data_IF_272361564208
#
_entry.id   IF_272361564208
#
_cell.length_a   1.000
_cell.length_b   1.000
_cell.length_c   1.000
_cell.angle_alpha   90.00
_cell.angle_beta   90.00
_cell.angle_gamma   90.00
#
_symmetry.space_group_name_H-M   'P 1'
#
loop_
_entity.id
_entity.type
_entity.pdbx_description
1 polymer ?
#
# COMPACT_ATOMS: atom_id res chain seq x y z
N UNK A 1 -5.30 51.79 -13.33
CA UNK A 1 -4.66 51.17 -12.22
C UNK A 1 -5.39 50.65 -11.13
N UNK A 2 -7.14 50.82 -10.86
CA UNK A 2 -7.86 51.10 -9.72
C UNK A 2 -8.43 49.53 -10.10
N UNK A 3 -8.58 48.69 -10.66
CA UNK A 3 -9.31 47.74 -11.01
C UNK A 3 -7.98 46.25 -11.39
N UNK A 4 -7.00 46.79 -11.33
CA UNK A 4 -6.05 45.96 -11.12
C UNK A 4 -5.60 45.03 -10.00
N UNK A 5 -5.70 45.84 -8.81
CA UNK A 5 -5.52 45.49 -7.14
C UNK A 5 -6.31 44.54 -6.70
N UNK A 6 -7.91 44.47 -6.98
CA UNK A 6 -8.73 43.53 -6.76
C UNK A 6 -8.81 42.17 -7.52
N UNK A 7 -8.39 42.37 -8.62
CA UNK A 7 -7.78 41.26 -9.24
C UNK A 7 -6.73 40.68 -8.56
N UNK A 8 -5.76 41.00 -8.39
CA UNK A 8 -4.36 40.70 -7.43
C UNK A 8 -4.99 40.05 -6.13
N UNK A 9 -5.56 40.87 -5.16
CA UNK A 9 -6.25 39.97 -3.60
C UNK A 9 -7.34 38.82 -4.22
N UNK A 10 -7.99 39.13 -5.09
CA UNK A 10 -8.76 37.82 -5.47
C UNK A 10 -7.54 36.77 -6.10
N UNK A 11 -6.96 36.47 -6.98
CA UNK A 11 -5.91 35.42 -7.15
C UNK A 11 -5.09 35.21 -5.97
N UNK A 12 -4.71 36.32 -5.22
CA UNK A 12 -3.98 35.63 -3.38
C UNK A 12 -4.42 34.86 -2.86
N UNK A 13 -6.34 35.68 -3.13
CA UNK A 13 -6.88 34.74 -1.59
C UNK A 13 -7.58 33.28 -1.83
N UNK A 14 -7.58 32.97 -3.70
CA UNK A 14 -8.03 31.92 -4.08
C UNK A 14 -6.66 30.76 -3.78
N UNK A 15 -5.53 31.12 -4.68
CA UNK A 15 -4.10 30.38 -4.47
C UNK A 15 -3.72 30.12 -2.81
N UNK A 16 -3.99 31.13 -1.45
CA UNK A 16 -3.73 30.26 -0.02
C UNK A 16 -5.04 29.14 -0.44
N UNK A 17 -6.49 29.57 -0.51
CA UNK A 17 -7.57 27.93 -0.04
C UNK A 17 -6.74 26.79 -1.00
N UNK A 18 -6.43 27.49 -2.68
CA UNK A 18 -6.05 26.36 -3.29
C UNK A 18 -4.06 25.47 -2.39
N UNK A 19 -3.38 26.13 -1.98
CA UNK A 19 -2.41 25.53 -1.18
C UNK A 19 -2.95 24.64 0.19
N UNK A 20 -3.79 25.11 0.74
CA UNK A 20 -4.33 24.36 2.07
C UNK A 20 -4.58 23.08 1.72
N UNK A 21 -6.06 23.16 0.63
CA UNK A 21 -6.32 22.06 0.23
C UNK A 21 -5.41 21.01 -0.69
N UNK A 22 -4.28 21.79 -0.97
CA UNK A 22 -3.22 20.92 -1.50
C UNK A 22 -2.56 19.86 -0.37
N UNK A 23 -2.19 20.80 0.87
CA UNK A 23 -1.46 20.19 1.85
C UNK A 23 -2.45 19.06 2.68
N UNK A 24 -3.98 18.74 2.34
CA UNK A 24 -4.56 17.36 2.90
C UNK A 24 -5.05 16.45 1.99
N UNK A 25 -4.60 16.85 0.49
CA UNK A 25 -4.41 15.43 -0.23
C UNK A 25 -3.17 15.39 -0.68
N UNK A 26 -1.98 15.79 0.02
CA UNK A 26 -0.68 15.20 -0.20
C UNK A 26 -0.42 14.08 0.87
N UNK A 27 -0.82 14.58 2.09
CA UNK A 27 -0.96 13.85 3.50
C UNK A 27 -1.51 12.77 3.33
N UNK A 28 -2.63 12.64 2.27
CA UNK A 28 -3.47 11.14 1.59
C UNK A 28 -2.89 10.47 0.81
N UNK A 29 -1.58 11.33 -0.26
CA UNK A 29 -1.06 10.88 -1.26
C UNK A 29 0.42 10.50 -0.72
N UNK A 30 0.09 10.10 0.90
CA UNK A 30 1.55 9.14 1.39
C UNK A 30 1.19 7.69 1.87
N UNK A 31 0.58 7.33 1.08
CA UNK A 31 0.65 5.65 1.02
C UNK A 31 1.50 5.23 0.01
N UNK A 32 2.58 4.88 0.76
CA UNK A 32 3.88 4.49 -0.04
C UNK A 32 4.69 3.73 1.45
N UNK A 33 4.21 4.25 2.98
CA UNK A 33 4.81 3.19 3.81
C UNK A 33 4.71 2.24 3.68
N UNK A 34 5.00 1.36 3.03
CA UNK A 34 5.47 -0.06 2.35
C UNK A 34 4.96 -1.10 3.69
N UNK A 35 3.90 -1.09 3.25
CA UNK A 35 3.53 -2.31 4.20
C UNK A 35 3.90 -3.64 4.24
N UNK A 36 4.45 -3.96 5.67
CA UNK A 36 5.36 -5.07 5.76
C UNK A 36 5.04 -6.37 5.17
N UNK A 37 3.61 -6.75 5.14
CA UNK A 37 2.96 -8.11 4.55
C UNK A 37 2.61 -7.76 3.46
N UNK A 38 3.08 -8.27 2.30
CA UNK A 38 2.48 -8.16 0.98
C UNK A 38 1.18 -9.60 0.78
N UNK A 39 0.08 -9.30 -0.02
CA UNK A 39 -0.67 -10.67 -0.35
C UNK A 39 -0.67 -10.93 -1.47
N UNK A 40 0.29 -12.08 -1.99
CA UNK A 40 0.44 -12.63 -2.88
C UNK A 40 -0.50 -13.95 -3.50
N UNK A 41 -1.45 -13.48 -4.41
CA UNK A 41 -2.42 -14.73 -5.26
C UNK A 41 -1.20 -15.73 -5.77
N UNK A 42 -1.56 -17.06 -5.26
CA UNK A 42 -0.54 -17.62 -5.85
C UNK A 42 -1.47 -18.56 -6.72
N UNK A 43 -2.78 -18.77 -6.72
CA UNK A 43 -3.34 -19.34 -7.61
C UNK A 43 -5.02 -19.95 -6.76
N UNK A 44 -6.09 -19.85 -7.61
CA UNK A 44 -7.48 -20.00 -7.26
C UNK A 44 -7.74 -20.87 -5.98
N UNK A 45 -7.03 -21.80 -4.77
CA UNK A 45 -6.86 -22.04 -3.92
C UNK A 45 -6.21 -21.86 -3.01
N UNK A 46 -4.49 -20.81 -3.28
CA UNK A 46 -3.79 -20.85 -2.47
C UNK A 46 -3.92 -19.10 -2.23
N UNK A 47 -3.55 -19.08 -1.04
CA UNK A 47 -3.50 -17.44 -0.60
C UNK A 47 -1.73 -18.00 0.30
N UNK A 48 -1.00 -16.63 -0.22
CA UNK A 48 0.56 -16.52 0.36
C UNK A 48 0.37 -14.93 1.02
N UNK A 49 0.89 -14.98 2.24
CA UNK A 49 1.46 -13.88 3.03
C UNK A 49 2.91 -14.18 3.09
N UNK A 50 3.70 -12.72 2.65
CA UNK A 50 5.09 -12.47 2.95
C UNK A 50 5.14 -11.50 3.12
N UNK A 51 6.50 -11.53 4.19
CA UNK A 51 6.75 -10.93 5.25
C UNK A 51 8.09 -10.14 4.50
N UNK A 52 7.97 -8.73 4.02
CA UNK A 52 9.09 -8.00 3.40
C UNK A 52 10.53 -7.95 4.22
N UNK A 53 10.04 -7.73 5.55
CA UNK A 53 11.44 -7.82 6.28
C UNK A 53 11.94 -8.74 6.95
N UNK A 54 11.36 -9.77 6.85
CA UNK A 54 12.48 -11.45 6.86
C UNK A 54 12.32 -12.42 6.18
N UNK A 55 11.67 -12.25 4.69
CA UNK A 55 11.37 -13.75 3.90
C UNK A 55 11.03 -14.19 4.42
N UNK A 56 10.09 -13.97 5.39
CA UNK A 56 9.21 -15.25 5.69
C UNK A 56 8.07 -15.16 5.13
N UNK A 57 7.69 -16.85 4.81
CA UNK A 57 6.14 -16.74 4.16
C UNK A 57 4.73 -17.54 4.71
N UNK A 58 3.64 -17.65 4.61
CA UNK A 58 2.69 -18.54 4.89
C UNK A 58 2.10 -19.01 4.26
N UNK A 59 1.22 -19.91 3.88
CA UNK A 59 0.43 -20.08 2.44
C UNK A 59 -0.83 -20.70 3.60
N UNK A 60 -1.71 -20.56 2.68
CA UNK A 60 -2.97 -21.21 3.27
C UNK A 60 -4.12 -21.69 2.21
N UNK A 61 -4.69 -23.14 2.11
CA UNK A 61 -4.92 -24.02 0.96
C UNK A 61 -6.27 -23.52 1.56
N UNK A 62 -7.14 -23.31 0.12
CA UNK A 62 -8.58 -22.97 0.09
C UNK A 62 -9.01 -23.99 -0.58
N UNK A 63 -9.38 -25.49 -0.31
CA UNK A 63 -10.29 -26.14 -0.95
C UNK A 63 -11.60 -25.60 -1.41
N UNK A 64 -11.85 -26.12 -3.08
CA UNK A 64 -12.88 -25.43 -3.51
C UNK A 64 -14.08 -26.27 -2.56
N UNK A 65 -14.08 -27.52 -1.77
CA UNK A 65 -15.11 -28.21 -1.55
C UNK A 65 -15.29 -28.55 0.22
N UNK A 66 -14.12 -28.04 0.66
CA UNK A 66 -14.35 -27.87 2.53
C UNK A 66 -13.47 -26.95 3.14
N UNK A 67 -13.90 -27.06 4.33
CA UNK A 67 -13.73 -25.66 4.85
C UNK A 67 -12.09 -25.44 4.67
N UNK A 68 -11.71 -23.77 5.69
CA UNK A 68 -10.85 -23.77 5.07
C UNK A 68 -9.54 -23.94 6.09
N UNK A 69 -8.15 -24.35 5.37
CA UNK A 69 -7.24 -24.75 5.85
C UNK A 69 -6.73 -24.02 7.22
N UNK A 70 -5.68 -24.87 7.99
CA UNK A 70 -4.58 -23.78 8.98
C UNK A 70 -3.79 -22.76 7.95
N UNK A 71 -3.09 -21.98 8.52
CA UNK A 71 -2.02 -21.35 7.79
C UNK A 71 -0.10 -22.54 8.27
N UNK A 72 -0.07 -22.61 7.16
CA UNK A 72 1.65 -23.13 7.10
C UNK A 72 2.72 -22.30 7.09
N UNK A 73 3.58 -21.77 7.84
CA UNK A 73 4.96 -21.47 7.45
C UNK A 73 5.53 -22.17 6.22
N UNK A 74 5.63 -21.51 5.10
CA UNK A 74 6.10 -21.69 3.73
C UNK A 74 8.02 -21.93 4.06
N UNK A 75 8.76 -22.94 3.17
CA UNK A 75 10.02 -23.08 3.56
C UNK A 75 10.72 -22.34 2.51
N UNK A 76 11.48 -21.21 3.52
CA UNK A 76 12.25 -20.14 2.46
C UNK A 76 13.13 -21.25 1.18
N UNK A 77 13.18 -20.55 -0.08
CA UNK A 77 13.83 -21.03 -0.66
C UNK A 77 15.55 -20.72 -1.17
N UNK A 78 15.86 -19.92 0.02
CA UNK A 78 17.23 -19.31 0.05
C UNK A 78 17.87 -20.41 1.68
N UNK A 79 17.47 -20.93 1.91
CA UNK A 79 18.12 -21.99 2.81
C UNK A 79 18.75 -23.46 2.37
N UNK A 80 19.67 -22.98 2.47
CA UNK A 80 21.16 -23.81 1.96
C UNK A 80 20.94 -25.00 0.70
N UNK A 81 21.23 -24.06 -0.44
CA UNK A 81 22.03 -25.12 -1.38
C UNK A 81 23.40 -25.00 -0.60
N UNK A 82 23.90 -25.40 0.27
CA UNK A 82 24.89 -26.17 0.66
C UNK A 82 25.31 -27.40 0.96
N UNK A 83 25.18 -28.42 -0.03
CA UNK A 83 26.47 -29.27 -0.57
C UNK A 83 25.88 -29.72 -1.82
#
# INVERSE_FOLDING_TARGET
>A
MKNSLGIIIGFTILGLFLMVISREVTDKVGVSSEYRYDLVPANENNIIIFDKQSGEYWTKFIPSDEGPTTWEKGDSPIRSSDK
#
